data_IF_966664444874
#
_entry.id   IF_966664444874
#
_cell.length_a   1.000
_cell.length_b   1.000
_cell.length_c   1.000
_cell.angle_alpha   90.00
_cell.angle_beta   90.00
_cell.angle_gamma   90.00
#
_symmetry.space_group_name_H-M   'P 1'
#
loop_
_entity.id
_entity.type
_entity.pdbx_description
1 polymer ?
#
# COMPACT_ATOMS: atom_id res chain seq x y z
N UNK A 1 13.07 9.11 19.72
CA UNK A 1 14.66 9.09 19.56
C UNK A 1 15.10 7.31 19.99
N UNK A 2 15.82 6.96 19.38
CA UNK A 2 16.65 5.63 19.15
C UNK A 2 17.84 6.05 18.94
N UNK A 3 18.66 5.13 19.92
CA UNK A 3 20.05 5.07 20.08
C UNK A 3 21.02 4.17 19.44
N UNK A 4 21.56 4.21 18.41
CA UNK A 4 23.12 3.21 18.42
C UNK A 4 23.39 2.91 19.41
N UNK A 5 23.56 2.38 20.21
CA UNK A 5 24.86 1.83 21.54
C UNK A 5 25.87 1.11 21.44
N UNK A 6 26.82 1.84 21.16
CA UNK A 6 28.68 0.79 20.74
C UNK A 6 28.71 0.42 22.15
N UNK A 7 29.20 -0.63 22.88
CA UNK A 7 29.58 -1.34 23.71
C UNK A 7 31.31 -1.70 23.57
N UNK A 8 32.08 -0.22 24.18
CA UNK A 8 33.50 -0.39 24.20
C UNK A 8 33.59 -0.90 25.90
N UNK A 9 35.13 -1.22 26.11
CA UNK A 9 35.94 -1.72 27.43
C UNK A 9 35.63 -0.56 28.60
N UNK A 10 35.34 0.40 28.45
CA UNK A 10 35.13 1.27 29.37
C UNK A 10 33.39 2.14 29.67
N UNK A 11 32.27 1.46 28.77
CA UNK A 11 31.24 2.10 28.98
C UNK A 11 30.58 1.37 27.44
N UNK A 12 29.19 2.56 27.47
CA UNK A 12 28.05 2.42 27.02
C UNK A 12 28.25 3.85 25.93
N UNK A 13 28.51 4.02 24.48
CA UNK A 13 28.54 5.52 23.88
C UNK A 13 27.46 5.50 22.75
N UNK A 14 26.92 6.75 23.05
CA UNK A 14 26.06 6.71 22.05
C UNK A 14 26.61 7.16 20.41
N UNK A 15 26.61 6.50 19.26
CA UNK A 15 27.39 5.92 18.21
C UNK A 15 26.78 7.07 17.29
N UNK A 16 25.28 7.30 17.14
CA UNK A 16 24.55 7.84 16.60
C UNK A 16 22.95 7.87 16.71
N UNK A 17 21.99 8.81 16.50
CA UNK A 17 21.21 8.96 16.74
C UNK A 17 20.02 8.96 15.73
N UNK A 18 19.06 8.39 16.11
CA UNK A 18 18.15 7.84 15.14
C UNK A 18 16.62 8.72 15.48
N UNK A 19 16.46 9.39 14.67
CA UNK A 19 14.99 9.46 14.92
C UNK A 19 13.54 9.55 14.47
N UNK A 20 12.89 8.90 14.60
CA UNK A 20 11.78 8.70 13.99
C UNK A 20 11.17 10.43 13.82
N UNK A 21 10.43 10.33 12.61
CA UNK A 21 9.73 11.63 11.97
C UNK A 21 8.49 11.49 11.70
N UNK A 22 7.67 12.07 10.68
CA UNK A 22 6.88 12.27 9.67
C UNK A 22 6.95 12.76 8.47
N UNK A 23 6.28 11.95 7.29
CA UNK A 23 6.65 12.52 6.10
C UNK A 23 6.44 13.80 5.58
N UNK A 24 5.42 14.22 6.92
CA UNK A 24 5.33 15.85 6.72
C UNK A 24 6.14 16.95 6.93
N UNK A 25 7.11 16.46 7.62
CA UNK A 25 8.50 17.38 8.39
C UNK A 25 9.23 17.01 6.90
N UNK A 26 9.29 15.79 6.04
CA UNK A 26 10.16 15.63 5.07
C UNK A 26 9.56 16.69 3.44
N UNK A 27 8.00 17.12 3.70
CA UNK A 27 7.42 18.04 2.43
C UNK A 27 7.05 16.83 1.57
N UNK A 28 6.91 15.37 1.88
CA UNK A 28 6.17 14.12 1.19
C UNK A 28 4.74 14.38 1.21
N UNK A 29 3.99 14.55 -0.12
CA UNK A 29 3.09 14.58 -0.51
C UNK A 29 2.26 12.33 -0.17
N UNK A 30 1.18 12.43 0.06
CA UNK A 30 0.58 11.60 -0.20
C UNK A 30 0.51 11.15 -1.78
N UNK A 31 0.27 11.88 -3.07
CA UNK A 31 1.12 11.00 -3.85
C UNK A 31 2.77 10.39 -4.16
N UNK A 32 3.34 11.54 -3.65
CA UNK A 32 4.91 11.28 -3.94
C UNK A 32 5.31 9.87 -2.84
N UNK A 33 4.45 9.92 -2.05
CA UNK A 33 4.39 8.54 -1.17
C UNK A 33 3.89 7.28 -1.83
N UNK A 34 2.83 7.31 -2.55
CA UNK A 34 2.36 6.15 -3.77
C UNK A 34 3.39 6.16 -4.44
N UNK A 35 3.57 7.11 -4.99
CA UNK A 35 4.91 7.00 -6.42
C UNK A 35 6.08 6.42 -5.96
N UNK A 36 6.43 6.16 -4.48
CA UNK A 36 7.65 5.46 -3.73
C UNK A 36 7.29 4.47 -3.61
N UNK A 37 5.74 3.80 -2.82
CA UNK A 37 5.03 2.56 -2.86
C UNK A 37 5.33 1.77 -4.42
N UNK A 38 4.97 2.50 -5.02
CA UNK A 38 4.62 1.24 -6.40
C UNK A 38 5.88 1.19 -6.76
N UNK A 39 7.10 1.87 -7.02
CA UNK A 39 8.24 1.74 -7.49
C UNK A 39 9.55 1.03 -6.66
N UNK A 40 9.06 0.86 -5.46
CA UNK A 40 9.51 -0.27 -4.37
C UNK A 40 8.38 -1.50 -3.82
N UNK A 41 7.35 -1.45 -4.65
CA UNK A 41 6.31 -2.36 -4.36
C UNK A 41 7.13 -3.81 -4.04
N UNK A 42 7.67 -4.37 -4.73
CA UNK A 42 8.00 -5.97 -4.30
C UNK A 42 8.71 -5.54 -3.24
N UNK A 43 9.67 -4.90 -2.09
CA UNK A 43 10.08 -4.65 -1.33
C UNK A 43 8.58 -4.10 -0.07
N UNK A 44 8.28 -3.02 -0.58
CA UNK A 44 6.99 -2.79 0.34
C UNK A 44 5.71 -3.89 0.69
N UNK A 45 4.91 -4.45 -0.38
CA UNK A 45 4.13 -5.11 -0.22
C UNK A 45 4.54 -6.99 -0.62
N UNK A 46 6.05 -6.87 0.00
CA UNK A 46 6.31 -8.27 -0.36
C UNK A 46 6.59 -8.61 -2.21
N UNK A 47 7.36 -9.99 -2.20
CA UNK A 47 8.14 -10.31 -3.30
C UNK A 47 7.11 -11.11 -4.16
N UNK A 48 5.25 -10.76 -3.89
CA UNK A 48 4.07 -11.34 -4.60
C UNK A 48 4.11 -10.30 -5.68
N UNK A 49 3.79 -11.42 -6.71
CA UNK A 49 3.51 -11.20 -7.87
C UNK A 49 1.89 -10.43 -7.94
N UNK A 50 2.35 -9.16 -8.52
CA UNK A 50 0.58 -8.55 -8.82
C UNK A 50 0.94 -7.86 -10.16
N UNK A 51 -0.63 -8.31 -10.79
CA UNK A 51 -0.38 -6.74 -11.71
C UNK A 51 -1.26 -5.55 -11.07
N UNK A 52 -0.33 -4.50 -11.66
CA UNK A 52 -0.68 -3.01 -10.94
C UNK A 52 -1.87 -2.92 -12.34
N UNK A 53 -2.98 -2.17 -11.25
CA UNK A 53 -4.39 -1.78 -12.57
C UNK A 53 -3.73 -0.22 -12.32
N UNK A 54 -3.91 0.88 -11.59
CA UNK A 54 -3.54 2.26 -11.96
C UNK A 54 -3.65 3.04 -10.38
N UNK A 55 -3.15 4.72 -10.80
CA UNK A 55 -4.06 5.16 -9.53
C UNK A 55 -4.90 6.13 -10.28
N UNK A 56 -6.10 6.16 -9.57
CA UNK A 56 -7.22 6.94 -10.26
C UNK A 56 -6.81 8.64 -9.42
N UNK A 57 -6.89 9.33 -10.14
CA UNK A 57 -6.97 10.80 -9.97
C UNK A 57 -8.76 10.96 -10.50
N UNK A 58 -8.73 12.07 -10.19
CA UNK A 58 -10.29 12.70 -9.87
C UNK A 58 -11.27 12.35 -10.86
N UNK A 59 -12.34 12.50 -10.35
CA UNK A 59 -13.70 13.62 -10.86
C UNK A 59 -14.91 12.42 -11.46
N UNK A 60 -15.76 12.67 -10.73
CA UNK A 60 -17.11 12.18 -10.66
C UNK A 60 -17.29 10.67 -10.32
N UNK A 61 -17.91 10.70 -8.61
CA UNK A 61 -18.78 9.62 -8.19
C UNK A 61 -17.52 7.79 -7.36
N UNK A 62 -17.68 8.14 -6.24
CA UNK A 62 -17.31 7.39 -4.92
C UNK A 62 -16.65 6.04 -5.57
N UNK A 63 -16.00 6.25 -6.53
CA UNK A 63 -14.66 5.06 -6.46
C UNK A 63 -13.07 5.15 -6.46
N UNK A 64 -12.57 5.82 -5.54
CA UNK A 64 -11.40 6.29 -5.79
C UNK A 64 -10.19 5.97 -4.63
N UNK A 65 -9.58 4.66 -4.85
CA UNK A 65 -8.70 3.53 -4.22
C UNK A 65 -6.89 4.29 -4.61
N UNK A 66 -6.44 4.40 -3.71
CA UNK A 66 -4.98 4.90 -3.88
C UNK A 66 -4.35 4.07 -4.92
N UNK A 67 -4.26 3.01 -4.68
CA UNK A 67 -3.73 1.99 -5.83
C UNK A 67 -4.89 0.43 -5.79
N UNK A 68 -4.43 0.41 -6.71
CA UNK A 68 -5.22 -1.27 -7.48
C UNK A 68 -4.48 -2.13 -8.12
N UNK A 69 -4.37 -3.59 -7.85
CA UNK A 69 -3.64 -4.31 -8.04
C UNK A 69 -4.68 -5.66 -8.21
N UNK A 70 -4.16 -6.57 -8.67
CA UNK A 70 -4.92 -7.68 -9.39
C UNK A 70 -4.04 -9.07 -9.10
N UNK A 71 -3.84 -10.15 -7.73
CA UNK A 71 -2.72 -10.91 -7.48
C UNK A 71 -2.92 -12.07 -8.51
N UNK A 72 -1.69 -12.97 -8.72
CA UNK A 72 -2.00 -14.12 -9.81
C UNK A 72 -2.84 -15.08 -9.38
N UNK A 73 -3.85 -14.90 -8.23
CA UNK A 73 -5.18 -15.73 -7.74
C UNK A 73 -6.19 -14.98 -8.81
N UNK A 74 -6.26 -13.90 -9.01
CA UNK A 74 -7.08 -13.54 -9.92
C UNK A 74 -7.62 -12.58 -8.57
N UNK A 75 -7.88 -12.10 -7.08
CA UNK A 75 -8.16 -11.63 -6.38
C UNK A 75 -7.45 -9.88 -6.42
N UNK A 76 -8.99 -9.68 -6.35
CA UNK A 76 -8.37 -8.01 -6.32
C UNK A 76 -8.13 -7.21 -4.99
N UNK A 77 -6.82 -7.00 -4.72
CA UNK A 77 -6.49 -6.03 -4.45
C UNK A 77 -6.35 -4.23 -4.20
N UNK A 78 -7.31 -3.81 -2.83
CA UNK A 78 -7.42 -2.63 -2.61
C UNK A 78 -6.50 -2.15 -1.53
N UNK A 79 -5.46 -0.92 -2.24
CA UNK A 79 -4.75 -0.01 -1.26
C UNK A 79 -5.18 1.03 -0.44
N UNK A 80 -5.13 1.42 0.20
CA UNK A 80 -5.67 3.16 0.92
C UNK A 80 -4.13 3.19 1.79
N UNK A 81 -3.68 4.19 1.27
CA UNK A 81 -3.16 5.03 1.91
C UNK A 81 -2.95 6.77 2.69
N UNK A 82 -2.45 6.51 3.77
CA UNK A 82 -2.46 7.94 4.75
C UNK A 82 -0.95 8.02 4.94
N UNK A 83 -0.17 9.27 4.68
CA UNK A 83 1.10 9.81 5.04
C UNK A 83 1.45 9.69 6.44
N UNK A 84 0.81 9.94 7.34
CA UNK A 84 1.21 9.89 8.70
C UNK A 84 -0.23 9.61 9.78
N UNK A 85 0.48 9.04 10.70
CA UNK A 85 -0.61 8.49 11.56
C UNK A 85 -2.16 9.48 12.01
N UNK A 86 -2.05 10.46 12.04
CA UNK A 86 -2.90 11.88 12.38
C UNK A 86 -4.07 11.86 11.08
N UNK A 87 -3.51 10.87 9.82
CA UNK A 87 -4.54 11.61 8.70
C UNK A 87 -5.17 10.10 8.64
N UNK A 88 -5.30 8.88 9.26
CA UNK A 88 -5.49 7.17 9.61
C UNK A 88 -7.10 7.66 10.00
N UNK A 89 -7.86 8.51 10.12
CA UNK A 89 -9.16 8.61 10.75
C UNK A 89 -9.95 7.79 9.78
N UNK A 90 -10.24 8.02 8.65
CA UNK A 90 -11.25 7.41 7.60
C UNK A 90 -10.46 6.25 6.45
N UNK A 91 -9.22 5.83 6.90
CA UNK A 91 -8.46 4.73 6.16
C UNK A 91 -8.98 3.96 6.15
N UNK A 92 -10.07 3.30 6.76
CA UNK A 92 -10.50 2.09 6.71
C UNK A 92 -12.20 2.07 5.87
N UNK A 93 -12.77 2.78 6.28
CA UNK A 93 -14.13 3.45 5.83
C UNK A 93 -13.54 3.76 4.66
N UNK A 94 -12.57 4.34 4.14
CA UNK A 94 -12.53 4.44 2.38
C UNK A 94 -12.40 3.34 1.72
N UNK A 95 -11.26 2.42 2.19
CA UNK A 95 -10.53 1.32 1.60
C UNK A 95 -12.00 0.08 1.53
N UNK A 96 -12.77 0.26 2.44
CA UNK A 96 -14.16 -0.38 2.77
C UNK A 96 -15.17 -0.43 1.54
N UNK A 97 -15.17 0.82 1.55
CA UNK A 97 -16.33 1.25 0.72
C UNK A 97 -16.04 1.43 -1.13
N UNK A 98 -14.55 0.62 -0.74
CA UNK A 98 -14.47 0.79 -2.79
C UNK A 98 -14.25 -0.93 -2.53
N UNK A 99 -13.52 -1.75 -1.34
CA UNK A 99 -13.93 -2.91 -1.59
C UNK A 99 -15.64 -3.09 -1.95
N UNK A 100 -16.62 -2.92 -1.47
CA UNK A 100 -18.16 -2.74 -1.38
C UNK A 100 -18.70 -2.57 -2.74
N UNK A 101 -18.18 -1.50 -3.60
CA UNK A 101 -18.36 -1.02 -4.88
C UNK A 101 -18.30 -2.31 -5.85
N UNK A 102 -16.84 -2.70 -5.56
CA UNK A 102 -15.76 -3.67 -6.76
C UNK A 102 -16.31 -4.70 -6.61
N UNK A 103 -16.74 -5.53 -5.30
CA UNK A 103 -17.53 -6.48 -4.70
C UNK A 103 -18.12 -7.53 -6.35
N UNK A 104 -19.27 -6.35 -6.66
CA UNK A 104 -20.13 -7.17 -7.94
C UNK A 104 -19.18 -7.07 -9.00
N UNK A 105 -18.21 -6.77 -9.30
CA UNK A 105 -17.59 -6.82 -10.58
C UNK A 105 -16.68 -8.17 -10.86
N UNK A 106 -17.66 -8.97 -11.24
CA UNK A 106 -17.27 -10.64 -11.56
C UNK A 106 -16.74 -10.90 -12.67
N UNK A 107 -16.46 -10.25 -13.85
CA UNK A 107 -15.84 -10.31 -14.50
C UNK A 107 -14.75 -8.83 -15.13
N UNK A 108 -13.47 -9.56 -16.19
CA UNK A 108 -12.49 -8.33 -16.50
C UNK A 108 -13.20 -7.38 -16.93
N UNK A 109 -13.98 -7.54 -17.98
CA UNK A 109 -14.94 -6.31 -18.45
C UNK A 109 -15.53 -5.91 -17.88
N UNK A 110 -16.21 -6.07 -16.90
CA UNK A 110 -17.37 -5.48 -16.25
C UNK A 110 -16.46 -4.87 -15.16
N UNK A 111 -15.69 -4.86 -14.91
CA UNK A 111 -14.01 -4.22 -13.90
C UNK A 111 -13.78 -3.56 -14.95
N UNK A 112 -13.25 -3.43 -15.82
CA UNK A 112 -12.72 -2.06 -16.77
C UNK A 112 -13.69 -1.17 -17.24
N UNK A 113 -14.80 -1.72 -17.46
CA UNK A 113 -15.91 -0.65 -18.30
C UNK A 113 -16.52 0.16 -16.61
N UNK A 114 -16.22 -0.41 -15.48
CA UNK A 114 -16.57 0.60 -14.25
C UNK A 114 -15.57 1.76 -14.10
N UNK A 115 -14.22 0.85 -14.44
CA UNK A 115 -13.04 1.76 -14.11
C UNK A 115 -12.57 3.18 -15.26
N UNK A 116 -13.56 2.87 -16.31
CA UNK A 116 -13.11 3.27 -17.79
C UNK A 116 -14.88 4.37 -17.87
N UNK A 117 -16.02 4.50 -16.67
CA UNK A 117 -16.91 4.95 -16.77
C UNK A 117 -16.92 6.57 -16.91
N UNK A 118 -16.10 7.03 -15.76
CA UNK A 118 -15.98 8.44 -15.00
C UNK A 118 -14.29 9.04 -15.42
N UNK A 119 -14.39 9.77 -17.35
CA UNK A 119 -13.27 9.62 -17.62
C UNK A 119 -12.65 10.89 -17.83
N UNK A 120 -12.39 11.74 -16.94
CA UNK A 120 -11.66 12.51 -17.04
C UNK A 120 -10.18 12.71 -16.60
N UNK A 121 -9.71 12.30 -15.66
CA UNK A 121 -8.58 11.80 -14.99
C UNK A 121 -7.83 10.24 -15.20
N UNK A 122 -8.47 9.28 -16.04
CA UNK A 122 -7.51 8.35 -16.14
C UNK A 122 -6.15 7.88 -16.62
N UNK A 123 -5.69 9.27 -17.01
CA UNK A 123 -4.38 9.60 -17.30
C UNK A 123 -2.96 9.08 -16.65
N UNK A 124 -3.28 8.96 -15.53
CA UNK A 124 -2.16 8.39 -14.64
C UNK A 124 -2.10 6.47 -14.52
N UNK A 125 -2.72 6.03 -15.37
CA UNK A 125 -2.43 4.21 -16.04
C UNK A 125 -1.17 4.27 -16.73
N UNK A 126 -0.44 3.39 -15.74
CA UNK A 126 0.64 2.16 -16.92
C UNK A 126 1.42 3.47 -18.01
N UNK A 127 1.66 4.70 -17.99
CA UNK A 127 1.83 5.45 -19.35
C UNK A 127 1.01 5.32 -20.63
N UNK A 128 -0.13 4.96 -20.25
CA UNK A 128 -1.29 4.86 -21.37
C UNK A 128 -1.28 6.09 -22.53
N UNK A 129 -1.79 5.75 -23.79
CA UNK A 129 -2.24 6.53 -24.91
C UNK A 129 -3.19 7.44 -24.33
N UNK A 130 -3.64 8.63 -25.30
CA UNK A 130 -4.41 9.72 -24.99
C UNK A 130 -5.95 8.65 -25.78
N UNK A 131 -5.41 7.61 -26.05
CA UNK A 131 -7.03 7.23 -26.69
C UNK A 131 -8.16 6.01 -25.59
N UNK A 132 -9.16 6.64 -24.69
CA UNK A 132 -9.45 5.72 -23.86
C UNK A 132 -9.93 4.38 -24.35
N UNK A 133 -10.52 3.79 -25.84
CA UNK A 133 -11.23 2.73 -25.93
C UNK A 133 -10.14 1.39 -26.47
N UNK A 134 -9.12 2.12 -26.50
CA UNK A 134 -7.64 1.42 -27.22
C UNK A 134 -7.00 1.00 -25.31
N UNK A 135 -7.06 1.97 -24.79
CA UNK A 135 -6.68 1.98 -23.05
C UNK A 135 -7.83 0.44 -22.66
N UNK A 136 -9.07 0.57 -22.66
CA UNK A 136 -9.73 -0.02 -21.69
C UNK A 136 -9.27 -1.53 -22.81
N UNK A 137 -9.61 -1.83 -23.74
CA UNK A 137 -8.84 -2.74 -24.12
C UNK A 137 -7.99 -3.47 -24.06
N UNK A 138 -6.94 -2.56 -23.70
CA UNK A 138 -5.30 -3.31 -23.61
C UNK A 138 -5.46 -3.63 -22.17
N UNK A 139 -6.36 -2.74 -21.43
CA UNK A 139 -6.19 -3.08 -19.68
C UNK A 139 -6.73 -4.62 -19.71
N UNK A 140 -8.09 -5.02 -20.79
CA UNK A 140 -8.36 -6.12 -20.72
C UNK A 140 -7.73 -7.38 -21.18
N UNK A 141 -7.04 -7.03 -22.30
CA UNK A 141 -5.96 -8.13 -22.78
C UNK A 141 -4.66 -8.72 -21.56
N UNK A 142 -4.58 -7.24 -21.44
CA UNK A 142 -3.07 -7.81 -20.36
C UNK A 142 -3.26 -8.36 -19.27
N UNK A 143 -4.34 -7.65 -18.59
CA UNK A 143 -4.99 -8.49 -17.26
C UNK A 143 -5.89 -9.80 -17.22
N UNK A 144 -6.06 -10.37 -18.52
CA UNK A 144 -6.16 -11.62 -19.21
C UNK A 144 -5.25 -12.63 -19.39
N UNK A 145 -4.10 -12.01 -20.06
CA UNK A 145 -2.90 -12.72 -20.51
C UNK A 145 -2.11 -12.36 -18.72
N UNK A 146 -2.15 -11.96 -17.90
CA UNK A 146 -1.58 -12.12 -16.43
C UNK A 146 -2.28 -13.35 -15.74
N UNK A 147 -3.55 -13.49 -15.75
CA UNK A 147 -4.29 -14.76 -14.85
C UNK A 147 -3.84 -15.70 -15.83
N UNK A 148 -4.13 -15.94 -16.93
CA UNK A 148 -3.83 -17.02 -18.34
C UNK A 148 -2.32 -17.54 -17.81
N UNK A 149 -1.37 -16.60 -17.75
CA UNK A 149 0.33 -17.24 -17.43
C UNK A 149 0.65 -17.40 -15.92
N UNK A 150 -0.37 -17.03 -14.66
CA UNK A 150 -0.22 -17.49 -13.91
C UNK A 150 -1.16 -18.89 -13.67
N UNK A 151 -1.77 -19.31 -14.47
CA UNK A 151 -2.55 -20.59 -14.35
C UNK A 151 -3.98 -20.34 -13.90
N UNK A 152 -3.97 -18.33 -13.74
CA UNK A 152 -5.45 -18.53 -13.13
C UNK A 152 -6.83 -18.37 -14.00
N UNK A 153 -8.29 -19.30 -14.04
CA UNK A 153 -8.97 -19.22 -14.82
C UNK A 153 -9.57 -17.50 -14.74
N UNK A 154 -10.02 -17.28 -16.07
CA UNK A 154 -10.23 -15.89 -15.92
C UNK A 154 -11.74 -15.46 -15.05
N UNK A 155 -12.59 -16.64 -14.82
CA UNK A 155 -13.60 -17.48 -13.94
C UNK A 155 -13.27 -17.04 -12.31
N UNK A 156 -11.97 -16.78 -12.31
CA UNK A 156 -11.66 -16.51 -10.71
C UNK A 156 -11.36 -15.22 -10.49
N UNK A 157 -11.87 -14.07 -11.47
CA UNK A 157 -11.35 -13.22 -11.39
C UNK A 157 -12.47 -12.90 -10.35
N UNK A 158 -11.72 -11.98 -9.24
CA UNK A 158 -12.23 -11.28 -7.90
C UNK A 158 -13.61 -11.92 -7.51
N UNK A 159 -13.39 -13.21 -7.15
CA UNK A 159 -14.34 -14.06 -6.26
C UNK A 159 -14.21 -13.35 -4.73
N UNK A 160 -12.25 -13.16 -4.74
CA UNK A 160 -12.54 -12.61 -2.79
C UNK A 160 -11.59 -10.90 -3.48
N UNK A 161 -11.33 -10.46 -2.35
CA UNK A 161 -10.82 -8.99 -1.94
C UNK A 161 -9.50 -9.07 -0.98
N UNK A 162 -8.53 -8.64 -1.05
CA UNK A 162 -7.72 -8.33 -0.35
C UNK A 162 -7.68 -6.28 -0.06
N UNK A 163 -8.13 -6.04 1.51
CA UNK A 163 -7.21 -4.47 1.79
C UNK A 163 -5.74 -4.33 2.36
N UNK A 164 -5.23 -3.25 1.77
CA UNK A 164 -4.12 -3.36 2.55
C UNK A 164 -4.31 -2.06 2.96
N UNK A 165 -3.98 -1.66 4.45
CA UNK A 165 -4.01 -0.29 4.56
C UNK A 165 -2.51 0.12 5.03
N UNK A 166 -2.20 1.28 4.26
CA UNK A 166 -0.60 1.59 4.82
C UNK A 166 -0.71 3.16 5.37
N UNK A 167 0.19 3.45 6.42
CA UNK A 167 0.40 4.55 6.66
C UNK A 167 1.77 4.57 8.02
N UNK A 168 2.05 5.45 8.05
CA UNK A 168 3.34 6.06 9.16
C UNK A 168 3.14 5.35 10.41
N UNK A 169 1.50 4.94 10.95
CA UNK A 169 1.07 4.33 12.31
C UNK A 169 -0.38 4.21 12.22
N UNK A 170 -0.33 3.42 13.41
CA UNK A 170 -2.24 3.20 13.31
C UNK A 170 -2.29 3.51 15.04
N UNK A 171 -3.75 4.52 15.01
CA UNK A 171 -4.29 4.52 17.08
C UNK A 171 -4.73 3.06 17.05
N UNK A 172 -4.76 3.05 18.21
CA UNK A 172 -5.37 1.64 19.25
C UNK A 172 -6.34 1.20 18.77
N UNK A 173 -7.66 2.89 18.21
CA UNK A 173 -9.09 2.10 18.07
C UNK A 173 -9.37 1.36 17.00
N UNK A 174 -8.57 2.15 15.97
CA UNK A 174 -8.42 1.55 14.49
C UNK A 174 -7.78 0.13 14.19
N UNK A 175 -6.45 -0.54 15.16
CA UNK A 175 -6.26 -1.45 15.42
C UNK A 175 -6.88 -2.69 15.75
N UNK A 176 -7.74 -2.03 17.07
CA UNK A 176 -8.40 -3.19 17.29
C UNK A 176 -9.97 -3.52 16.61
N UNK A 177 -10.15 -2.63 16.02
CA UNK A 177 -11.26 -3.04 15.06
C UNK A 177 -10.79 -3.96 13.75
N UNK A 178 -9.43 -3.21 13.11
CA UNK A 178 -8.64 -4.13 12.17
C UNK A 178 -8.67 -5.49 12.58
N UNK A 179 -8.11 -5.57 13.90
CA UNK A 179 -7.68 -7.16 14.03
C UNK A 179 -8.80 -7.75 14.81
N UNK A 180 -9.98 -7.37 15.06
CA UNK A 180 -11.48 -7.83 15.05
C UNK A 180 -11.59 -8.58 14.01
N UNK A 181 -11.84 -8.03 12.68
CA UNK A 181 -12.03 -8.06 11.25
C UNK A 181 -11.05 -9.02 10.88
N UNK A 182 -10.11 -9.18 10.84
CA UNK A 182 -8.85 -10.11 10.63
C UNK A 182 -9.43 -11.45 11.45
N UNK A 183 -9.72 -11.44 12.70
CA UNK A 183 -9.83 -12.86 13.72
C UNK A 183 -11.54 -12.95 13.41
N UNK A 184 -12.33 -12.40 12.74
CA UNK A 184 -13.51 -12.88 11.64
C UNK A 184 -12.77 -13.36 10.38
N UNK A 185 -11.73 -13.34 9.45
CA UNK A 185 -11.54 -13.85 8.29
C UNK A 185 -11.57 -13.02 7.03
N UNK A 186 -11.91 -11.46 7.30
CA UNK A 186 -11.77 -10.43 6.28
C UNK A 186 -10.11 -10.30 6.13
N UNK A 187 -9.96 -10.59 4.81
CA UNK A 187 -8.52 -10.24 4.30
C UNK A 187 -7.98 -8.42 4.78
N UNK A 188 -7.39 -8.84 5.53
CA UNK A 188 -6.89 -6.97 5.84
C UNK A 188 -5.84 -7.05 6.29
N UNK A 189 -4.22 -6.25 5.35
CA UNK A 189 -3.07 -6.10 6.36
C UNK A 189 -2.79 -4.92 6.21
N UNK A 190 -2.28 -4.65 7.43
CA UNK A 190 -1.91 -3.31 7.53
C UNK A 190 0.30 -3.55 7.51
N UNK A 191 0.47 -2.54 6.61
CA UNK A 191 1.67 -2.06 6.38
C UNK A 191 2.48 -0.32 6.61
N UNK A 192 3.21 -0.70 7.73
CA UNK A 192 3.53 0.62 8.63
C UNK A 192 4.96 1.17 7.64
N UNK A 193 4.91 2.14 7.16
CA UNK A 193 6.07 3.00 6.78
C UNK A 193 6.70 4.18 7.92
N UNK A 194 7.21 3.86 8.67
CA UNK A 194 8.06 4.82 9.30
C UNK A 194 8.97 5.62 8.88
N UNK A 195 8.85 6.52 8.77
CA UNK A 195 9.95 7.57 8.42
C UNK A 195 10.91 7.94 9.63
N UNK A 196 12.57 7.23 9.40
CA UNK A 196 13.50 7.91 10.43
C UNK A 196 14.63 9.00 9.17
N UNK A 197 15.27 9.74 10.17
CA UNK A 197 16.38 9.67 10.50
C UNK A 197 17.74 9.88 10.89
N UNK A 198 18.48 9.67 10.00
CA UNK A 198 20.46 9.18 10.43
C UNK A 198 20.87 10.21 9.97
N UNK A 199 21.65 10.88 10.94
CA UNK A 199 23.15 11.60 10.07
C UNK A 199 22.69 12.25 9.12
N UNK A 200 21.90 12.67 9.25
CA UNK A 200 21.22 13.83 7.30
C UNK A 200 20.48 12.58 6.40
N UNK A 201 20.55 11.04 6.62
CA UNK A 201 19.89 10.56 5.67
C UNK A 201 18.08 9.64 6.26
N UNK A 202 17.81 10.13 5.04
CA UNK A 202 16.09 9.56 5.32
C UNK A 202 16.08 8.44 4.75
N UNK A 203 15.45 7.41 5.91
CA UNK A 203 15.28 5.94 5.68
C UNK A 203 13.81 5.83 6.33
N UNK A 204 13.11 4.28 5.53
CA UNK A 204 11.90 3.85 5.86
C UNK A 204 11.86 2.58 6.23
N UNK A 205 11.60 2.62 7.80
CA UNK A 205 11.33 1.08 8.29
C UNK A 205 9.77 0.28 7.56
N UNK A 206 9.92 -0.54 7.41
CA UNK A 206 8.73 -1.15 6.76
C UNK A 206 8.14 -2.38 7.81
N UNK A 207 7.03 -2.40 8.62
CA UNK A 207 6.81 -3.06 8.82
C UNK A 207 5.04 -3.94 8.83
N UNK A 208 5.12 -5.28 8.95
CA UNK A 208 4.04 -5.74 7.54
C UNK A 208 3.34 -6.78 8.85
N UNK A 209 1.38 -6.16 8.84
CA UNK A 209 0.99 -7.45 9.66
C UNK A 209 -0.02 -7.98 8.77
N UNK A 210 0.10 -9.04 8.53
CA UNK A 210 -0.64 -9.91 7.09
C UNK A 210 -1.84 -10.65 8.13
N UNK A 211 -2.75 -11.18 7.99
CA UNK A 211 -3.57 -12.27 8.24
C UNK A 211 -2.96 -13.63 7.92
N UNK A 212 -2.80 -14.21 9.24
CA UNK A 212 -2.24 -15.44 9.02
C UNK A 212 -3.66 -15.91 8.89
N UNK A 213 -3.85 -17.15 8.04
CA UNK A 213 -4.47 -18.18 7.65
C UNK A 213 -5.43 -19.30 8.96
N UNK A 214 -6.45 -19.86 8.74
CA UNK A 214 -7.01 -20.18 9.52
C UNK A 214 -6.34 -21.38 10.45
N UNK A 215 -6.00 -21.16 11.21
CA UNK A 215 -5.60 -22.49 12.81
C UNK A 215 -6.22 -23.70 12.90
N UNK A 216 -5.85 -25.03 12.90
CA UNK A 216 -6.55 -26.23 13.11
C UNK A 216 -7.40 -25.73 14.50
N UNK A 217 -7.41 -24.60 15.33
CA UNK A 217 -8.87 -24.51 16.07
C UNK A 217 -9.02 -23.35 16.11
N UNK A 218 -9.10 -22.56 15.06
CA UNK A 218 -10.10 -20.93 14.51
C UNK A 218 -9.49 -20.02 15.02
N UNK A 219 -8.20 -20.41 15.77
CA UNK A 219 -8.25 -18.65 16.23
C UNK A 219 -7.08 -17.86 14.88
N UNK A 220 -7.10 -16.83 14.33
CA UNK A 220 -6.38 -16.32 13.32
C UNK A 220 -5.05 -16.04 14.06
N UNK A 221 -4.27 -15.56 14.14
CA UNK A 221 -2.78 -15.15 14.49
C UNK A 221 -2.51 -13.96 13.64
N UNK A 222 -1.95 -12.83 13.64
CA UNK A 222 -1.36 -11.99 12.99
C UNK A 222 0.26 -12.16 13.17
N UNK A 223 1.23 -12.36 12.11
CA UNK A 223 2.15 -12.47 11.59
C UNK A 223 2.52 -11.15 11.68
N UNK A 224 3.51 -10.94 12.74
CA UNK A 224 4.24 -9.08 13.13
C UNK A 224 5.63 -9.99 11.77
N UNK A 225 5.73 -9.79 11.04
CA UNK A 225 6.69 -10.25 10.32
C UNK A 225 8.09 -9.28 11.09
N UNK A 226 9.35 -10.11 11.91
CA UNK A 226 9.57 -9.58 13.21
C UNK A 226 11.11 -9.07 11.97
N UNK A 227 11.36 -8.95 11.13
CA UNK A 227 12.73 -7.92 10.47
C UNK A 227 11.71 -6.72 9.99
N UNK A 228 12.20 -5.84 10.39
CA UNK A 228 12.26 -4.09 9.93
C UNK A 228 13.11 -4.54 8.95
N UNK A 229 12.71 -4.12 7.52
CA UNK A 229 13.46 -3.66 6.61
C UNK A 229 13.43 -2.56 6.58
N UNK A 230 14.85 -1.78 6.38
CA UNK A 230 14.74 -0.18 5.91
C UNK A 230 14.90 -0.07 4.45
N UNK A 231 14.73 0.86 3.92
CA UNK A 231 14.72 1.67 2.32
C UNK A 231 15.46 2.44 2.87
N UNK A 232 16.66 2.90 1.79
CA UNK A 232 17.21 4.35 1.61
C UNK A 232 16.16 5.17 0.49
N UNK A 233 16.04 5.91 1.14
CA UNK A 233 14.50 6.82 0.37
C UNK A 233 16.05 7.92 -0.53
N UNK A 234 14.98 8.17 -1.66
CA UNK A 234 15.60 9.20 -2.82
C UNK A 234 15.26 10.42 -2.25
N UNK A 235 15.16 10.67 -0.86
CA UNK A 235 14.50 12.00 -0.91
C UNK A 235 16.04 12.65 0.07
N UNK A 236 16.69 13.70 -0.84
CA UNK A 236 18.02 14.14 0.74
C UNK A 236 17.53 15.44 0.92
N UNK A 237 18.27 15.65 1.81
CA UNK A 237 18.12 17.06 2.90
C UNK A 237 18.50 17.89 1.68
N UNK A 238 17.68 19.10 1.39
CA UNK A 238 17.72 20.10 0.90
C UNK A 238 18.70 20.90 1.79
N UNK A 239 20.20 21.02 2.15
CA UNK A 239 20.35 21.99 3.06
C UNK A 239 19.61 23.43 2.90
N UNK A 240 18.67 23.51 3.70
CA UNK A 240 18.46 24.87 4.09
C UNK A 240 19.80 26.15 4.11
N UNK A 241 20.41 26.64 3.24
CA UNK A 241 21.26 27.40 4.16
C UNK A 241 20.57 29.08 4.54
N UNK A 242 20.22 28.27 6.11
CA UNK A 242 20.11 29.90 6.67
C UNK A 242 21.42 31.04 6.62
N UNK A 243 21.10 32.22 5.50
CA UNK A 243 21.80 33.14 5.50
C UNK A 243 21.32 33.85 6.69
N UNK A 244 22.41 33.77 7.54
CA UNK A 244 22.16 34.58 8.92
C UNK A 244 22.68 36.35 8.76
#
# INVERSE_FOLDING_TARGET
>A
MILEIEKKDKGLFIKEEIFQTFFRLWEIDEKTLEDFIINNRQTILGERKMFYIGKQKSSCENLRCDLLFVDTNGNLIIIEIKRDIFDTKNLFEQSFSYAQSFAQLKTIDEFCDAIFRNTKDFFSFRHLRNDKKNNKETLVKELSEFLLKNHTPLSHFNLEQQIILISSGYNNHLLQGISWLISHGINISLIQLQPFELVGNKFIAINRTFPLGKTKNGTHILDKFDSITFINTPWENKMIEYNL
#
